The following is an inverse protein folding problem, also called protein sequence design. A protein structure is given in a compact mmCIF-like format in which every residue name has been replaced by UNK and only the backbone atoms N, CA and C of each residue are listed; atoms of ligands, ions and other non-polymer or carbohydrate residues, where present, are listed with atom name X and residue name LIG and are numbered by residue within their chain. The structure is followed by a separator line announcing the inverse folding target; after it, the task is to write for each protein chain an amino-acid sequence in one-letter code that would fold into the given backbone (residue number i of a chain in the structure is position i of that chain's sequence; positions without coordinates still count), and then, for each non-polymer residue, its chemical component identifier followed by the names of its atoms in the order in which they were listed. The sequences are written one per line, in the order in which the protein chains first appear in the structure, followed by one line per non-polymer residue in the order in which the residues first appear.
data_IF_250024732939
#
_entry.id   IF_250024732939
#
_cell.length_a   1.000
_cell.length_b   1.000
_cell.length_c   1.000
_cell.angle_alpha   90.00
_cell.angle_beta   90.00
_cell.angle_gamma   90.00
#
_symmetry.space_group_name_H-M   'P 1'
#
loop_
_entity.id
_entity.type
_entity.pdbx_description
1 polymer ?
#
# COMPACT_ATOMS: atom_id res chain seq x y z
N UNK A 1 19.25 32.79 8.06
CA UNK A 1 18.41 33.21 7.00
C UNK A 1 18.20 31.42 5.80
N UNK A 2 17.86 30.75 6.63
CA UNK A 2 17.89 29.27 5.77
C UNK A 2 16.49 28.59 5.93
N UNK A 3 15.45 29.00 6.72
CA UNK A 3 14.44 27.92 7.06
C UNK A 3 12.79 29.04 6.66
N UNK A 4 12.66 29.56 5.79
CA UNK A 4 11.44 30.16 5.39
C UNK A 4 11.49 29.18 3.76
N UNK A 5 12.20 29.41 3.39
CA UNK A 5 12.48 28.54 1.71
C UNK A 5 11.78 26.57 1.89
N UNK A 6 12.36 26.03 3.19
CA UNK A 6 12.15 25.05 3.12
C UNK A 6 10.29 24.50 3.68
N UNK A 7 10.27 25.68 4.75
CA UNK A 7 8.98 25.72 4.86
C UNK A 7 7.65 26.15 4.06
N UNK A 8 7.41 27.16 3.27
CA UNK A 8 7.12 27.21 1.54
C UNK A 8 6.86 26.13 0.94
N UNK A 9 7.89 25.57 1.07
CA UNK A 9 8.41 23.99 -0.11
C UNK A 9 7.55 23.09 0.93
N UNK A 10 7.94 22.82 2.13
CA UNK A 10 6.99 21.11 2.78
C UNK A 10 5.14 22.00 3.00
N UNK A 11 5.00 23.31 2.98
CA UNK A 11 3.28 23.63 2.42
C UNK A 11 3.16 23.52 1.32
N UNK A 12 3.79 23.51 0.41
CA UNK A 12 3.14 23.61 -1.09
C UNK A 12 3.35 21.75 -1.30
N UNK A 13 4.35 21.13 -0.96
CA UNK A 13 3.87 19.82 -0.77
C UNK A 13 2.81 19.05 -0.09
N UNK A 14 2.37 19.69 0.97
CA UNK A 14 1.11 19.17 1.90
C UNK A 14 0.02 19.61 0.90
N UNK A 15 0.03 21.05 -0.08
CA UNK A 15 -1.11 21.47 -0.89
C UNK A 15 -1.48 20.97 -1.97
N UNK A 16 -0.18 19.96 -2.81
CA UNK A 16 0.18 19.25 -3.51
C UNK A 16 -0.20 17.69 -3.70
N UNK A 17 0.18 17.49 -2.38
CA UNK A 17 -0.28 15.86 -1.91
C UNK A 17 -2.02 14.98 -1.96
N UNK A 18 -1.86 14.30 -3.11
CA UNK A 18 -3.08 13.73 -3.75
C UNK A 18 -3.14 12.53 -2.98
N UNK A 19 -3.97 11.38 -3.60
CA UNK A 19 -4.03 10.12 -2.81
C UNK A 19 -2.92 9.25 -2.80
N UNK A 20 -2.26 9.31 -4.12
CA UNK A 20 -0.69 8.46 -4.52
C UNK A 20 0.05 9.06 -3.09
N UNK A 21 0.40 9.72 -2.12
CA UNK A 21 1.08 10.65 -1.23
C UNK A 21 1.02 9.32 -0.08
N UNK A 22 2.09 9.05 0.41
CA UNK A 22 2.26 7.80 1.16
C UNK A 22 1.57 8.04 2.73
N UNK A 23 1.94 9.14 3.04
CA UNK A 23 1.06 9.62 4.24
C UNK A 23 -0.40 9.81 3.93
N UNK A 24 -0.74 10.58 3.18
CA UNK A 24 -2.46 10.69 2.47
C UNK A 24 -2.77 9.14 2.50
N UNK A 25 -2.41 8.48 1.74
CA UNK A 25 -2.79 7.11 1.45
C UNK A 25 -3.50 6.34 2.74
N UNK A 26 -1.94 6.05 3.35
CA UNK A 26 -1.51 5.81 4.73
C UNK A 26 -3.29 6.41 5.71
N UNK A 27 -2.96 7.69 6.26
CA UNK A 27 -4.24 8.26 6.75
C UNK A 27 -5.40 7.87 6.00
N UNK A 28 -5.87 8.10 4.88
CA UNK A 28 -6.96 7.51 4.29
C UNK A 28 -7.71 6.26 4.35
N UNK A 29 -6.67 5.20 4.16
CA UNK A 29 -7.38 3.89 4.27
C UNK A 29 -7.21 3.36 5.66
N UNK A 30 -5.90 3.67 6.48
CA UNK A 30 -6.46 3.19 8.09
C UNK A 30 -7.19 4.21 9.15
N UNK A 31 -7.85 5.28 8.23
CA UNK A 31 -8.92 5.81 9.57
C UNK A 31 -10.42 5.68 8.60
N UNK A 32 -10.64 4.71 7.46
CA UNK A 32 -11.41 4.77 7.00
C UNK A 32 -11.90 3.53 6.77
N UNK A 33 -12.25 2.51 8.22
CA UNK A 33 -12.71 1.30 7.91
C UNK A 33 -13.35 0.44 6.42
N UNK A 34 -13.97 1.44 6.09
CA UNK A 34 -15.05 1.13 4.96
C UNK A 34 -14.26 1.31 3.70
N UNK A 35 -13.81 1.93 3.36
CA UNK A 35 -12.74 2.45 2.26
C UNK A 35 -11.74 1.20 2.06
N UNK A 36 -11.42 1.08 3.44
CA UNK A 36 -10.19 -0.64 2.66
C UNK A 36 -10.75 -1.96 2.66
N UNK A 37 -11.91 -2.22 3.23
CA UNK A 37 -12.83 -3.32 3.18
C UNK A 37 -13.59 -3.27 1.63
N UNK A 38 -13.60 -1.90 1.22
CA UNK A 38 -14.27 -1.96 -0.04
C UNK A 38 -13.23 -2.07 -1.11
N UNK A 39 -11.90 -1.66 -1.04
CA UNK A 39 -10.78 -1.83 -2.18
C UNK A 39 -9.91 -3.37 -1.85
N UNK A 40 -10.24 -3.79 -0.51
CA UNK A 40 -9.75 -5.20 -0.60
C UNK A 40 -10.94 -6.24 -1.62
N UNK A 41 -12.41 -5.70 -1.35
CA UNK A 41 -12.89 -6.54 -2.19
C UNK A 41 -13.05 -5.97 -3.41
N UNK A 42 -12.67 -4.83 -3.87
CA UNK A 42 -12.24 -4.46 -5.92
C UNK A 42 -11.15 -5.07 -5.79
N UNK A 43 -10.31 -5.56 -5.14
CA UNK A 43 -8.72 -6.13 -5.65
C UNK A 43 -9.27 -7.70 -5.53
N UNK A 44 -9.57 -8.19 -4.69
CA UNK A 44 -9.60 -10.01 -4.31
C UNK A 44 -11.06 -10.28 -4.00
N UNK A 45 -12.13 -9.69 -5.10
CA UNK A 45 -13.53 -9.80 -5.13
C UNK A 45 -13.74 -11.42 -4.78
N UNK A 46 -12.78 -12.70 -5.05
CA UNK A 46 -13.34 -14.50 -4.40
C UNK A 46 -13.39 -14.63 -3.35
N UNK A 47 -12.88 -13.81 -2.32
CA UNK A 47 -12.50 -14.13 -1.38
C UNK A 47 -13.54 -13.62 -0.25
N UNK A 48 -14.98 -12.84 -0.78
CA UNK A 48 -15.95 -12.73 0.06
C UNK A 48 -15.52 -11.79 1.03
N UNK A 49 -14.59 -11.34 1.48
CA UNK A 49 -14.57 -10.47 2.83
C UNK A 49 -15.83 -9.08 3.36
N UNK A 50 -16.43 -10.27 4.67
CA UNK A 50 -17.19 -9.03 5.18
C UNK A 50 -17.06 -7.87 5.77
N UNK A 51 -15.81 -8.21 6.61
CA UNK A 51 -14.89 -7.32 7.64
C UNK A 51 -13.91 -7.14 7.50
N UNK A 52 -13.04 -6.16 7.89
CA UNK A 52 -11.62 -5.80 8.01
C UNK A 52 -11.25 -5.30 9.75
N UNK A 53 -10.20 -5.70 10.71
CA UNK A 53 -10.04 -5.48 11.22
C UNK A 53 -8.44 -5.27 11.95
N UNK A 54 -8.00 -4.26 12.69
CA UNK A 54 -6.48 -3.97 12.89
C UNK A 54 -5.95 -2.99 12.03
N UNK A 55 -6.79 -2.19 11.37
CA UNK A 55 -6.40 -0.87 10.16
C UNK A 55 -5.44 -0.84 11.26
N UNK A 56 -3.87 -0.71 10.69
CA UNK A 56 -2.80 0.02 10.81
C UNK A 56 -1.97 0.46 9.60
N UNK A 57 -1.51 1.97 9.83
CA UNK A 57 0.01 2.35 9.54
C UNK A 57 0.62 1.24 10.21
N UNK A 58 1.93 0.39 9.95
CA UNK A 58 3.16 0.35 10.77
C UNK A 58 3.66 1.47 10.48
N UNK A 59 3.68 1.96 11.70
CA UNK A 59 4.52 3.20 12.41
C UNK A 59 5.58 2.20 13.66
N UNK A 60 6.50 2.23 13.48
CA UNK A 60 7.56 1.99 14.31
C UNK A 60 7.48 0.70 14.83
N UNK A 61 7.84 -0.18 14.44
CA UNK A 61 8.69 -0.97 15.04
C UNK A 61 9.90 -0.71 14.93
N UNK A 62 10.30 0.62 16.34
CA UNK A 62 12.16 0.74 16.77
C UNK A 62 12.96 -0.31 16.00
N UNK A 63 13.51 0.57 15.25
CA UNK A 63 14.49 0.33 14.83
C UNK A 63 15.41 -0.85 15.77
N UNK A 64 15.69 -2.05 15.50
CA UNK A 64 16.25 -2.83 15.79
C UNK A 64 17.76 -2.14 15.31
N UNK A 65 18.90 -1.75 15.94
CA UNK A 65 19.50 -0.67 15.40
C UNK A 65 20.54 -1.75 14.70
N UNK A 66 20.41 -2.81 13.82
CA UNK A 66 21.02 -3.74 13.55
C UNK A 66 20.52 -4.29 12.15
N UNK A 67 19.30 -3.67 12.03
CA UNK A 67 18.62 -4.47 10.53
C UNK A 67 17.76 -3.43 10.49
N UNK A 68 17.00 -3.39 9.12
CA UNK A 68 16.07 -2.74 8.49
C UNK A 68 14.45 -3.74 9.38
N UNK A 69 13.70 -2.64 9.39
CA UNK A 69 12.47 -3.42 9.75
C UNK A 69 11.19 -3.32 8.86
N UNK A 70 10.36 -3.83 8.92
CA UNK A 70 9.55 -4.07 8.04
C UNK A 70 8.43 -2.41 8.08
N UNK A 71 8.15 -1.81 7.13
CA UNK A 71 7.48 -0.55 7.58
C UNK A 71 6.18 -1.10 5.91
N UNK A 72 5.39 -0.94 7.04
CA UNK A 72 4.00 -1.48 5.76
C UNK A 72 3.44 0.31 5.86
N UNK A 73 2.76 0.34 5.02
CA UNK A 73 1.87 1.26 4.76
C UNK A 73 0.73 1.41 4.87
N UNK A 74 0.01 0.25 4.69
CA UNK A 74 -1.13 -0.14 5.43
C UNK A 74 -1.09 -1.40 5.85
N UNK A 75 -1.04 -2.19 7.47
CA UNK A 75 -1.40 -3.49 7.84
C UNK A 75 -3.25 -3.68 7.94
N UNK A 76 -3.83 -4.86 7.22
CA UNK A 76 -5.06 -4.91 7.86
C UNK A 76 -5.65 -6.08 8.22
N UNK A 77 -6.60 -6.96 8.80
CA UNK A 77 -6.97 -8.15 8.52
C UNK A 77 -8.51 -8.47 8.30
N UNK A 78 -8.55 -9.68 7.96
CA UNK A 78 -10.49 -9.78 7.68
C UNK A 78 -10.80 -10.70 9.18
N UNK A 79 -12.10 -11.24 8.80
CA UNK A 79 -12.97 -11.56 9.46
C UNK A 79 -12.06 -12.95 9.68
N UNK A 80 -11.80 -13.39 8.95
CA UNK A 80 -10.69 -15.31 8.47
C UNK A 80 -9.27 -14.97 9.53
N UNK A 81 -8.55 -13.73 9.69
CA UNK A 81 -7.85 -14.04 9.86
C UNK A 81 -6.75 -13.66 9.01
N UNK A 82 -6.92 -13.90 7.65
CA UNK A 82 -6.07 -13.37 6.39
C UNK A 82 -5.09 -12.11 7.09
N UNK A 83 -4.05 -11.79 6.42
CA UNK A 83 -3.77 -10.36 6.48
C UNK A 83 -3.05 -10.32 5.24
N UNK A 84 -3.28 -8.59 5.24
CA UNK A 84 -3.19 -7.95 3.78
C UNK A 84 -2.33 -6.75 4.56
N UNK A 85 -0.67 -6.89 3.38
CA UNK A 85 0.10 -5.82 3.82
C UNK A 85 -0.59 -5.00 2.04
N UNK A 86 -0.48 -3.55 1.96
CA UNK A 86 -1.47 -2.65 1.31
C UNK A 86 -0.63 -1.26 1.28
N UNK A 87 0.33 -1.56 -0.39
CA UNK A 87 1.76 -0.67 -0.38
C UNK A 87 1.38 0.35 -1.88
N UNK A 88 1.87 1.28 -1.37
CA UNK A 88 1.22 2.63 -2.67
C UNK A 88 2.67 2.60 -3.00
N UNK A 89 3.18 2.38 -4.63
CA UNK A 89 4.09 2.64 -5.29
C UNK A 89 4.31 3.94 -6.88
N UNK A 90 4.89 4.74 -6.08
CA UNK A 90 4.80 5.86 -7.24
C UNK A 90 6.15 6.34 -7.99
N UNK A 91 7.17 5.40 -8.05
CA UNK A 91 8.48 5.11 -8.60
C UNK A 91 8.90 3.78 -8.36
N UNK A 92 9.58 3.02 -9.31
CA UNK A 92 10.55 1.90 -9.48
C UNK A 92 11.83 1.99 -8.78
N UNK A 93 11.76 1.11 -7.90
CA UNK A 93 13.32 1.05 -7.34
C UNK A 93 13.68 -0.08 -7.59
N UNK A 94 13.63 -1.19 -8.75
CA UNK A 94 13.75 -2.21 -9.29
C UNK A 94 13.90 -3.27 -7.87
N UNK A 95 13.23 -3.14 -7.35
CA UNK A 95 13.86 -4.03 -6.15
C UNK A 95 12.51 -4.77 -5.60
N UNK A 96 11.31 -4.86 -6.27
CA UNK A 96 10.16 -5.28 -5.87
C UNK A 96 10.09 -6.84 -5.00
N UNK A 97 10.61 -7.55 -6.10
CA UNK A 97 10.81 -8.61 -5.58
C UNK A 97 10.66 -9.24 -4.24
N UNK A 98 12.57 -8.46 -3.75
CA UNK A 98 12.95 -8.41 -2.58
C UNK A 98 11.92 -8.22 -1.55
N UNK A 99 11.35 -7.14 -1.78
CA UNK A 99 10.85 -6.00 -0.92
C UNK A 99 8.82 -7.04 -0.72
N UNK A 100 8.46 -7.72 -1.81
CA UNK A 100 7.72 -8.53 -1.45
C UNK A 100 7.99 -9.60 -0.44
N UNK A 101 9.30 -10.60 -0.54
CA UNK A 101 9.56 -11.44 -0.31
C UNK A 101 9.57 -11.20 1.69
N UNK A 102 10.59 -10.05 1.69
CA UNK A 102 10.72 -9.32 3.25
C UNK A 102 9.48 -9.10 4.05
N UNK A 103 8.35 -8.14 3.25
CA UNK A 103 7.22 -8.40 3.81
C UNK A 103 6.03 -9.68 4.07
N UNK A 104 6.48 -10.34 3.02
CA UNK A 104 5.94 -11.88 3.43
C UNK A 104 6.18 -12.20 4.59
N UNK A 105 7.65 -12.38 4.31
CA UNK A 105 8.41 -13.15 6.07
C UNK A 105 7.70 -12.29 7.50
N UNK A 106 7.42 -11.33 7.35
CA UNK A 106 6.97 -11.04 8.38
C UNK A 106 5.67 -11.56 8.47
N UNK A 107 4.53 -11.40 7.69
CA UNK A 107 3.11 -11.54 7.90
C UNK A 107 2.95 -12.91 8.14
N UNK A 108 3.77 -13.86 7.48
CA UNK A 108 3.99 -15.27 7.45
C UNK A 108 4.30 -15.63 9.19
N UNK A 109 5.38 -15.11 9.62
CA UNK A 109 5.82 -15.18 10.85
C UNK A 109 4.75 -14.85 12.26
N UNK A 110 3.80 -14.31 11.69
CA UNK A 110 2.40 -13.77 12.52
C UNK A 110 1.34 -14.72 11.99
N UNK A 111 1.11 -15.45 11.10
CA UNK A 111 -0.14 -15.88 10.41
C UNK A 111 0.01 -17.59 11.56
N UNK A 112 0.62 -17.56 12.04
CA UNK A 112 0.64 -19.17 12.95
C UNK A 112 0.96 -18.94 14.07
N UNK A 113 0.19 -19.63 14.83
CA UNK A 113 0.64 -19.32 16.80
C UNK A 113 1.66 -20.37 16.98
N UNK A 114 2.11 -20.47 17.90
CA UNK A 114 2.97 -21.25 18.79
C UNK A 114 2.20 -22.28 19.26
N UNK A 115 1.97 -24.00 18.80
CA UNK A 115 1.70 -24.83 18.63
C UNK A 115 1.02 -25.18 17.96
N UNK A 116 0.37 -24.32 16.61
CA UNK A 116 -0.78 -24.90 15.72
C UNK A 116 0.26 -25.71 14.75
N UNK A 117 -0.31 -26.67 13.78
CA UNK A 117 0.09 -27.21 12.20
C UNK A 117 0.35 -26.27 11.55
N UNK A 118 1.35 -26.16 10.49
CA UNK A 118 1.10 -25.38 9.56
C UNK A 118 0.49 -25.25 8.66
N UNK A 119 -0.05 -26.70 8.48
CA UNK A 119 -1.44 -26.24 7.40
C UNK A 119 -3.15 -25.54 8.39
N UNK A 120 -2.62 -24.92 9.33
CA UNK A 120 -3.95 -24.30 10.04
C UNK A 120 -2.77 -22.58 9.92
N UNK A 121 -2.21 -22.28 9.13
CA UNK A 121 -1.89 -21.16 8.70
C UNK A 121 -2.49 -20.42 7.83
N UNK A 122 -3.02 -18.71 8.17
CA UNK A 122 -4.15 -18.08 7.41
C UNK A 122 -2.88 -17.76 6.34
N UNK A 123 -3.68 -17.22 5.09
CA UNK A 123 -3.15 -16.75 4.09
C UNK A 123 -3.01 -15.21 4.39
N UNK A 124 -1.87 -14.87 3.61
CA UNK A 124 -1.14 -13.76 3.88
C UNK A 124 -1.41 -12.34 2.43
N UNK A 125 -1.14 -12.12 2.42
CA UNK A 125 -1.27 -10.87 1.31
C UNK A 125 -0.65 -9.57 0.66
N UNK A 126 0.48 -9.84 -0.18
CA UNK A 126 1.26 -8.49 -0.24
C UNK A 126 0.57 -7.67 -1.35
N UNK A 127 -0.04 -6.64 -1.18
CA UNK A 127 -0.71 -6.21 -2.50
C UNK A 127 -0.03 -4.63 -3.00
N UNK A 128 0.66 -4.67 -4.13
CA UNK A 128 1.31 -2.98 -4.38
C UNK A 128 0.55 -2.29 -5.17
N UNK A 129 0.48 -1.31 -4.78
CA UNK A 129 -0.72 -0.37 -6.55
C UNK A 129 0.30 0.65 -6.61
N UNK A 130 0.77 0.18 -7.56
CA UNK A 130 1.83 0.97 -8.72
C UNK A 130 1.08 2.17 -9.66
N UNK A 131 1.81 3.48 -9.43
CA UNK A 131 1.70 4.37 -10.64
C UNK A 131 2.32 4.25 -11.71
N UNK A 132 2.89 3.08 -12.00
CA UNK A 132 3.62 2.71 -13.13
C UNK A 132 3.64 1.18 -13.56
N UNK A 133 3.54 0.58 -14.81
CA UNK A 133 3.51 -0.52 -15.20
C UNK A 133 4.92 -1.26 -14.90
N UNK A 134 5.10 -1.78 -13.80
CA UNK A 134 6.19 -2.72 -12.88
C UNK A 134 6.89 -3.82 -13.73
N UNK A 135 5.83 -4.81 -14.77
CA UNK A 135 6.68 -5.73 -15.46
C UNK A 135 6.46 -5.11 -17.27
N UNK A 136 5.88 -3.93 -17.16
CA UNK A 136 6.02 -3.86 -18.59
C UNK A 136 5.01 -4.24 -19.78
N UNK A 137 4.36 -5.50 -19.30
CA UNK A 137 3.38 -6.29 -19.95
C UNK A 137 1.83 -5.43 -20.10
N UNK A 138 1.42 -4.14 -19.50
CA UNK A 138 0.60 -3.84 -19.93
C UNK A 138 -0.68 -3.99 -19.27
N UNK A 139 -0.73 -4.83 -18.50
CA UNK A 139 -2.05 -5.61 -17.55
C UNK A 139 -2.19 -4.72 -16.41
N UNK A 140 -3.61 -4.44 -16.06
CA UNK A 140 -3.93 -3.94 -14.83
C UNK A 140 -3.74 -4.53 -13.81
N UNK A 141 -3.23 -5.83 -13.80
CA UNK A 141 -3.09 -6.65 -12.81
C UNK A 141 -2.39 -7.74 -12.76
N UNK A 142 -1.04 -8.39 -11.74
CA UNK A 142 0.16 -8.82 -12.09
C UNK A 142 -0.55 -9.84 -10.46
N UNK A 143 -0.28 -11.22 -10.69
CA UNK A 143 -0.20 -12.58 -9.28
C UNK A 143 0.80 -13.14 -9.59
N UNK A 144 1.64 -13.10 -8.76
CA UNK A 144 2.81 -14.36 -8.60
C UNK A 144 2.66 -15.80 -7.72
N UNK A 145 3.13 -16.64 -8.42
CA UNK A 145 2.78 -17.89 -7.53
C UNK A 145 3.92 -18.84 -7.61
N UNK A 146 4.50 -19.58 -6.07
CA UNK A 146 5.28 -20.62 -6.39
C UNK A 146 5.08 -21.89 -7.37
N UNK A 147 6.07 -21.85 -8.41
CA UNK A 147 6.05 -23.32 -9.18
C UNK A 147 6.84 -24.50 -9.32
N UNK A 148 6.71 -25.48 -8.92
CA UNK A 148 7.29 -26.67 -9.14
C UNK A 148 8.18 -26.80 -10.80
N UNK A 149 9.78 -26.47 -10.42
CA UNK A 149 10.09 -26.38 -11.82
C UNK A 149 9.77 -27.46 -12.78
N UNK A 150 10.07 -28.62 -12.52
CA UNK A 150 9.97 -29.75 -13.68
C UNK A 150 8.49 -29.74 -14.31
N UNK A 151 7.18 -29.07 -13.83
CA UNK A 151 6.13 -29.69 -13.89
C UNK A 151 4.83 -28.47 -13.88
N UNK A 152 5.39 -27.37 -13.91
CA UNK A 152 4.67 -26.00 -13.76
C UNK A 152 3.35 -26.13 -12.71
N UNK A 153 3.32 -27.25 -11.91
CA UNK A 153 2.80 -27.25 -10.50
C UNK A 153 2.46 -26.08 -9.80
N UNK A 154 1.48 -25.86 -9.51
CA UNK A 154 1.52 -24.57 -8.83
C UNK A 154 1.85 -25.27 -7.03
N UNK A 155 2.76 -24.47 -6.28
CA UNK A 155 2.75 -24.94 -4.88
C UNK A 155 2.02 -24.36 -3.71
N UNK A 156 0.78 -24.52 -3.41
CA UNK A 156 0.11 -23.33 -2.58
C UNK A 156 1.06 -23.55 -1.21
N UNK A 157 1.25 -22.53 -1.34
CA UNK A 157 2.24 -21.69 -0.07
C UNK A 157 0.90 -20.61 1.22
N UNK A 158 0.24 -20.22 0.68
CA UNK A 158 -0.54 -19.66 1.55
C UNK A 158 -0.29 -18.31 0.99
N UNK A 159 1.02 -17.84 0.25
CA UNK A 159 1.48 -16.33 -0.18
C UNK A 159 1.01 -15.94 -1.31
N UNK A 160 0.25 -14.89 -1.13
CA UNK A 160 -0.32 -14.64 -2.36
C UNK A 160 0.06 -12.81 -2.78
N UNK A 161 0.51 -12.51 -3.99
CA UNK A 161 1.58 -11.33 -4.23
C UNK A 161 0.39 -10.52 -5.63
N UNK A 162 -0.18 -9.23 -5.31
CA UNK A 162 -0.20 -9.02 -6.69
C UNK A 162 -0.23 -7.45 -6.66
N UNK A 163 0.08 -6.99 -8.12
CA UNK A 163 0.87 -5.68 -8.46
C UNK A 163 -0.09 -5.33 -9.62
N UNK A 164 -0.70 -4.38 -8.77
CA UNK A 164 -1.76 -3.31 -9.69
C UNK A 164 -1.11 -2.42 -10.28
N UNK A 165 -1.37 -1.95 -11.58
CA UNK A 165 -1.15 -1.38 -12.63
C UNK A 165 -2.06 -0.09 -12.89
N UNK A 166 -1.44 1.19 -12.16
CA UNK A 166 -2.55 2.17 -12.97
C UNK A 166 -2.48 2.56 -13.90
N UNK A 167 -1.35 2.74 -14.41
CA UNK A 167 -0.98 2.92 -16.26
C UNK A 167 -1.69 1.82 -16.83
N UNK A 168 -2.32 0.98 -16.69
CA UNK A 168 -2.61 0.05 -17.74
C UNK A 168 -3.47 0.46 -18.72
N UNK A 169 -3.44 0.20 -20.32
CA UNK A 169 -4.39 0.92 -21.04
C UNK A 169 -5.64 0.38 -21.20
N UNK A 170 -5.64 -1.13 -20.91
CA UNK A 170 -7.14 -2.03 -21.16
C UNK A 170 -7.44 -2.08 -19.56
N UNK A 171 -8.65 -2.50 -19.40
CA UNK A 171 -8.93 -3.09 -18.01
C UNK A 171 -10.07 -3.76 -18.35
N UNK A 172 -10.21 -4.16 -19.36
CA UNK A 172 -11.42 -5.35 -19.77
C UNK A 172 -11.64 -6.77 -18.95
N UNK A 173 -10.15 -7.16 -18.61
CA UNK A 173 -9.93 -8.29 -17.72
C UNK A 173 -10.22 -7.55 -16.16
N UNK A 174 -10.87 -6.97 -15.44
CA UNK A 174 -11.11 -6.40 -14.15
C UNK A 174 -12.82 -6.31 -13.93
N UNK A 175 -12.93 -5.46 -12.75
CA UNK A 175 -14.14 -5.33 -12.64
C UNK A 175 -14.52 -3.51 -13.02
N UNK A 176 -15.72 -3.11 -13.14
CA UNK A 176 -15.57 -1.97 -13.32
C UNK A 176 -15.07 -0.91 -12.52
N UNK A 177 -15.53 -1.12 -10.99
CA UNK A 177 -15.15 -0.77 -9.58
C UNK A 177 -13.38 -0.79 -9.73
N UNK A 178 -12.83 -1.90 -9.83
CA UNK A 178 -11.35 -1.94 -9.78
C UNK A 178 -10.78 -0.93 -10.74
N UNK A 179 -11.37 -0.78 -12.12
CA UNK A 179 -10.73 -0.28 -13.55
C UNK A 179 -10.70 1.34 -12.81
N UNK A 180 -12.42 1.38 -12.27
CA UNK A 180 -12.15 3.11 -11.94
C UNK A 180 -11.26 3.65 -10.50
N UNK A 181 -11.18 2.61 -9.77
CA UNK A 181 -10.29 2.74 -8.87
C UNK A 181 -8.96 3.05 -9.23
N UNK A 182 -8.14 2.28 -10.02
CA UNK A 182 -7.02 2.09 -10.92
C UNK A 182 -6.76 3.31 -11.64
N UNK A 183 -7.52 3.60 -12.61
CA UNK A 183 -7.52 5.17 -13.53
C UNK A 183 -7.69 6.18 -12.29
N UNK A 184 -8.44 6.17 -10.95
CA UNK A 184 -8.49 7.52 -10.49
C UNK A 184 -6.84 7.59 -9.34
N UNK A 185 -5.76 6.56 -9.35
CA UNK A 185 -4.83 6.42 -9.00
C UNK A 185 -3.93 7.23 -9.78
N UNK A 186 -4.24 7.00 -11.30
CA UNK A 186 -3.53 7.60 -12.47
C UNK A 186 -3.92 8.73 -12.44
N UNK A 187 -5.27 9.42 -12.13
CA UNK A 187 -5.55 10.55 -12.58
C UNK A 187 -5.77 11.56 -11.77
N UNK A 188 -6.25 10.68 -10.66
CA UNK A 188 -6.92 11.72 -9.56
C UNK A 188 -8.36 12.23 -9.88
N UNK A 189 -9.08 12.08 -10.85
CA UNK A 189 -10.18 12.24 -11.56
C UNK A 189 -11.29 11.08 -10.68
N UNK A 190 -12.06 11.13 -9.79
CA UNK A 190 -12.93 9.91 -9.46
C UNK A 190 -14.53 10.26 -9.96
N UNK A 191 -14.34 8.64 -10.27
CA UNK A 191 -15.49 8.35 -11.65
C UNK A 191 -16.39 7.07 -11.28
N UNK A 192 -16.24 6.28 -9.39
CA UNK A 192 -17.18 5.79 -9.04
C UNK A 192 -17.29 5.95 -7.59
N UNK A 193 -18.31 5.63 -6.73
CA UNK A 193 -18.48 5.76 -5.43
C UNK A 193 -17.51 5.78 -3.91
N UNK A 194 -16.27 4.74 -4.33
CA UNK A 194 -15.37 4.64 -3.45
C UNK A 194 -14.45 6.03 -3.65
N UNK A 195 -14.03 6.19 -5.56
CA UNK A 195 -12.71 7.46 -5.48
C UNK A 195 -13.52 8.17 -5.23
N UNK A 196 -15.29 8.79 -5.16
CA UNK A 196 -15.33 10.37 -5.02
C UNK A 196 -15.43 9.80 -3.06
N UNK A 197 -15.97 9.13 -3.05
CA UNK A 197 -15.88 9.38 -1.17
C UNK A 197 -14.24 9.43 -0.52
N UNK A 198 -13.20 8.39 -1.55
CA UNK A 198 -11.79 8.89 -0.64
C UNK A 198 -11.23 10.61 -1.48
N UNK A 199 -11.54 11.03 -2.11
CA UNK A 199 -11.75 12.37 -2.79
C UNK A 199 -11.90 13.33 -2.02
N UNK A 200 -13.78 13.21 -1.46
CA UNK A 200 -14.09 14.06 -0.43
C UNK A 200 -13.85 13.96 1.06
N UNK A 201 -12.96 12.86 1.00
CA UNK A 201 -12.36 12.59 2.55
C UNK A 201 -10.63 12.97 2.99
N UNK A 202 -10.09 13.06 1.52
CA UNK A 202 -9.09 13.68 1.23
C UNK A 202 -9.34 15.30 1.46
N UNK A 203 -10.36 16.22 0.95
CA UNK A 203 -10.69 17.54 1.04
C UNK A 203 -11.23 17.94 2.42
N UNK A 204 -11.49 16.59 3.13
CA UNK A 204 -12.04 16.92 4.96
C UNK A 204 -10.41 17.02 5.48
N UNK A 205 -9.69 16.13 5.29
CA UNK A 205 -8.16 15.63 5.65
C UNK A 205 -7.34 16.97 5.51
N UNK A 206 -7.47 17.52 4.94
CA UNK A 206 -6.74 18.74 3.85
C UNK A 206 -7.03 20.25 4.73
N UNK A 207 -8.47 19.92 5.49
CA UNK A 207 -8.60 20.99 6.70
C UNK A 207 -8.29 20.78 8.03
N UNK A 208 -7.57 19.54 8.41
CA UNK A 208 -7.34 19.21 9.50
C UNK A 208 -5.69 19.72 10.13
N UNK A 209 -5.32 21.07 10.47
CA UNK A 209 -4.38 21.73 11.18
C UNK A 209 -3.37 20.67 11.55
N UNK A 210 -3.68 19.87 12.39
CA UNK A 210 -2.98 18.83 13.04
C UNK A 210 -2.04 17.88 11.94
N UNK A 211 -3.10 17.63 11.56
CA UNK A 211 -2.44 16.62 9.82
C UNK A 211 -1.61 17.38 9.26
N UNK A 212 -1.74 18.96 8.55
CA UNK A 212 -1.11 19.40 7.74
C UNK A 212 0.46 19.35 8.83
N UNK A 213 0.48 20.01 9.88
CA UNK A 213 1.73 20.29 11.44
C UNK A 213 2.57 18.94 10.80
N UNK A 214 1.78 17.62 11.45
CA UNK A 214 2.62 16.15 11.30
C UNK A 214 3.41 15.81 9.39
N UNK A 215 2.41 16.02 8.66
CA UNK A 215 2.65 16.23 7.11
C UNK A 215 4.14 16.96 7.05
N UNK A 216 4.08 18.02 7.55
CA UNK A 216 5.09 19.63 7.19
C UNK A 216 6.07 18.95 8.00
N UNK A 217 6.19 18.47 9.54
CA UNK A 217 7.22 18.12 9.81
C UNK A 217 7.95 16.99 9.47
N UNK A 218 7.12 15.83 8.90
CA UNK A 218 7.72 14.67 8.45
C UNK A 218 8.49 14.69 7.09
N UNK A 219 7.71 16.04 6.22
CA UNK A 219 8.69 16.20 4.91
C UNK A 219 10.17 16.95 5.12
N UNK A 220 9.88 18.32 6.29
CA UNK A 220 11.34 18.38 6.71
C UNK A 220 12.13 17.83 7.28
N UNK A 221 11.89 16.69 8.22
CA UNK A 221 12.94 15.75 8.64
C UNK A 221 13.32 14.79 7.56
N UNK A 222 12.03 14.89 6.34
CA UNK A 222 13.17 13.82 5.05
C UNK A 222 14.03 14.71 4.25
N UNK A 223 13.88 15.79 3.87
CA UNK A 223 14.46 16.57 3.02
C UNK A 223 16.19 16.81 4.12
N UNK A 224 15.46 16.84 5.21
CA UNK A 224 16.85 16.92 6.38
C UNK A 224 17.66 15.91 6.27
N UNK A 225 17.27 14.64 6.46
CA UNK A 225 18.08 13.47 5.81
C UNK A 225 19.07 13.03 4.87
N UNK A 226 17.85 13.40 3.23
CA UNK A 226 18.88 13.40 2.42
C UNK A 226 19.90 14.63 1.94
N UNK A 227 20.07 15.27 2.41
CA UNK A 227 21.10 16.22 2.31
C UNK A 227 22.04 15.92 3.26
N UNK A 228 21.71 15.19 4.51
CA UNK A 228 23.70 14.70 5.20
C UNK A 228 23.82 13.23 4.21
N UNK A 229 23.12 12.88 3.50
CA UNK A 229 23.34 11.58 2.83
C UNK A 229 23.97 12.13 1.61
N UNK A 230 24.13 13.61 0.91
CA UNK A 230 24.35 14.03 -0.45
C UNK A 230 25.57 14.38 -0.26
N UNK A 231 25.99 14.75 1.32
CA UNK A 231 27.46 15.17 1.60
C UNK A 231 28.29 14.10 2.29
N UNK A 232 28.16 13.28 2.41
CA UNK A 232 29.48 11.89 2.01
C UNK A 232 29.51 11.35 1.02
#
# INVERSE_FOLDING_TARGET
MGNLSTYEEALKAWNLAGFKDGMIFSWIISEHKDICLELLQLILPDLGIVDVKNIKKEDTHKQNTVFHGARFDIYAEDEHGRMYDIEMQVSDEHNLGKRISYYQSYLTQHALEAGQDYSDRVDTYVIFICDFDFFGVGLPVYTTEVRVKESDLVLDTGEHNIILNAKAKDFSAVSQGLAAFLKYVDTNVPTSALTCKIADDIVILKTNTQKEGDYMFYELEFRSRLARETKK
#
